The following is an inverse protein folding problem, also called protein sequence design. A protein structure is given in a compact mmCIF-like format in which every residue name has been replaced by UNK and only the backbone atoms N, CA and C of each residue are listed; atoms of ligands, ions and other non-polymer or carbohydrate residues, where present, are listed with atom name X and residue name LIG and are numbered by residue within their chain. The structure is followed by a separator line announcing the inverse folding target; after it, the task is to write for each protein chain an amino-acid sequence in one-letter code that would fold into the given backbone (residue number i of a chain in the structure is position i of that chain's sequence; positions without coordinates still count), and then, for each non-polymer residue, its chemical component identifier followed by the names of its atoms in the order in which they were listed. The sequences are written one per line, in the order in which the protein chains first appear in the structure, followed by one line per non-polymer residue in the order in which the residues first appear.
data_IF_429991785979
#
_entry.id   IF_429991785979
#
_cell.length_a   1.000
_cell.length_b   1.000
_cell.length_c   1.000
_cell.angle_alpha   90.00
_cell.angle_beta   90.00
_cell.angle_gamma   90.00
#
_symmetry.space_group_name_H-M   'P 1'
#
loop_
_entity.id
_entity.type
_entity.pdbx_description
1 polymer ?
#
# COMPACT_ATOMS: atom_id res chain seq x y z
N UNK A 1 -34.84 15.78 6.69
CA UNK A 1 -33.24 16.26 6.93
C UNK A 1 -32.36 14.63 6.66
N UNK A 2 -33.29 13.50 7.06
CA UNK A 2 -32.21 12.34 6.75
C UNK A 2 -32.08 11.97 5.19
N UNK A 3 -33.12 12.37 4.43
CA UNK A 3 -33.00 12.19 2.99
C UNK A 3 -31.76 12.98 2.49
N UNK A 4 -31.56 14.04 2.70
CA UNK A 4 -30.55 15.05 2.18
C UNK A 4 -28.87 14.67 2.34
N UNK A 5 -29.18 14.40 3.82
CA UNK A 5 -27.94 14.07 4.34
C UNK A 5 -27.61 12.50 3.76
N UNK A 6 -28.54 11.50 3.45
CA UNK A 6 -28.02 10.31 2.66
C UNK A 6 -27.70 10.79 1.01
N UNK A 7 -28.08 11.59 1.09
CA UNK A 7 -27.58 12.07 -0.65
C UNK A 7 -26.47 12.98 -1.03
N UNK A 8 -26.08 13.70 0.47
CA UNK A 8 -24.94 14.45 0.48
C UNK A 8 -24.13 13.23 0.47
N UNK A 9 -23.92 12.11 1.80
CA UNK A 9 -23.11 11.14 2.14
C UNK A 9 -22.75 9.82 0.93
N UNK A 10 -23.55 10.06 0.15
CA UNK A 10 -23.67 9.08 -0.96
C UNK A 10 -22.82 9.80 -2.22
N UNK A 11 -23.06 10.71 -2.23
CA UNK A 11 -22.18 11.33 -3.19
C UNK A 11 -21.21 11.80 -2.61
N UNK A 12 -20.25 12.30 -1.80
CA UNK A 12 -19.15 12.66 -1.09
C UNK A 12 -18.54 10.81 -1.44
N UNK A 13 -19.02 9.55 -0.97
CA UNK A 13 -18.45 8.45 -0.85
C UNK A 13 -18.34 8.17 -2.22
N UNK A 14 -18.90 8.52 -3.54
CA UNK A 14 -18.79 8.20 -4.54
C UNK A 14 -17.63 8.83 -5.30
N UNK A 15 -17.46 10.01 -5.36
CA UNK A 15 -16.32 11.12 -5.40
C UNK A 15 -15.07 10.76 -4.84
N UNK A 16 -15.43 10.20 -3.53
CA UNK A 16 -14.13 10.03 -3.07
C UNK A 16 -13.46 8.46 -3.94
N UNK A 17 -14.32 7.59 -3.91
CA UNK A 17 -13.82 5.96 -4.41
C UNK A 17 -13.77 6.08 -5.90
N UNK A 18 -14.12 7.18 -6.48
CA UNK A 18 -13.69 7.43 -7.91
C UNK A 18 -13.06 8.93 -7.98
N UNK A 19 -12.21 9.07 -6.97
CA UNK A 19 -11.00 9.96 -6.70
C UNK A 19 -10.60 9.38 -8.01
N UNK A 20 -8.93 10.32 -8.74
CA UNK A 20 -7.99 9.81 -9.63
C UNK A 20 -7.11 9.44 -8.69
N UNK A 21 -6.28 8.69 -8.83
CA UNK A 21 -4.87 8.31 -8.32
C UNK A 21 -4.17 7.22 -9.24
N UNK A 22 -3.30 6.71 -7.81
CA UNK A 22 -2.13 5.54 -8.93
C UNK A 22 -3.06 4.43 -9.26
N UNK A 23 -2.36 4.05 -10.79
CA UNK A 23 -2.92 2.49 -11.52
C UNK A 23 -1.94 1.79 -11.24
N UNK A 24 -0.72 1.91 -11.31
CA UNK A 24 0.39 0.94 -11.57
C UNK A 24 1.68 1.48 -10.87
N UNK A 25 2.40 0.08 -10.18
CA UNK A 25 3.60 0.55 -9.30
C UNK A 25 4.29 1.73 -10.16
N UNK A 26 4.58 1.40 -10.99
CA UNK A 26 5.42 2.67 -12.32
C UNK A 26 5.03 4.17 -11.64
N UNK A 27 3.28 4.04 -11.19
CA UNK A 27 3.51 5.36 -11.21
C UNK A 27 4.31 6.08 -9.37
N UNK A 28 4.88 5.57 -9.05
CA UNK A 28 5.33 5.51 -7.42
C UNK A 28 6.88 6.23 -7.92
N UNK A 29 7.11 6.80 -7.28
CA UNK A 29 8.78 7.61 -7.00
C UNK A 29 9.26 5.98 -7.16
N UNK A 30 10.65 6.18 -7.55
CA UNK A 30 11.64 5.36 -7.31
C UNK A 30 12.37 5.50 -5.62
N UNK A 31 13.48 4.88 -5.08
CA UNK A 31 13.82 5.03 -4.15
C UNK A 31 14.88 5.78 -4.20
N UNK A 32 15.12 6.79 -3.46
CA UNK A 32 16.39 7.31 -3.72
C UNK A 32 17.73 7.22 -3.52
N UNK A 33 18.80 7.38 -3.91
CA UNK A 33 19.87 6.73 -4.15
C UNK A 33 20.12 5.33 -3.82
N UNK A 34 19.26 4.75 -4.70
CA UNK A 34 18.95 3.13 -4.84
C UNK A 34 19.24 2.70 -5.94
N UNK A 35 19.94 1.37 -6.04
CA UNK A 35 19.47 0.45 -7.13
C UNK A 35 18.07 -0.22 -7.36
N UNK A 36 17.66 -0.42 -8.48
CA UNK A 36 16.40 -1.08 -8.96
C UNK A 36 16.93 -2.81 -9.53
N UNK A 37 15.74 -3.19 -8.71
CA UNK A 37 16.12 -5.17 -8.16
C UNK A 37 15.46 -5.56 -10.07
N UNK A 38 16.20 -5.99 -10.64
CA UNK A 38 15.93 -7.20 -11.67
C UNK A 38 16.05 -8.28 -11.46
N UNK A 39 15.99 -8.88 -10.00
CA UNK A 39 15.96 -9.91 -9.80
C UNK A 39 14.49 -10.73 -10.04
N UNK A 40 14.26 -11.95 -10.29
CA UNK A 40 13.20 -12.83 -10.13
C UNK A 40 12.13 -12.51 -9.67
N UNK A 41 10.70 -12.03 -10.38
CA UNK A 41 9.83 -11.46 -9.46
C UNK A 41 9.78 -10.36 -8.76
N UNK A 42 10.61 -9.55 -8.84
CA UNK A 42 10.71 -7.89 -8.42
C UNK A 42 10.61 -7.10 -9.87
N UNK A 43 10.06 -8.14 -11.03
CA UNK A 43 10.02 -6.93 -12.63
C UNK A 43 8.98 -7.50 -13.14
N UNK A 44 8.97 -8.25 -14.37
CA UNK A 44 7.64 -8.40 -15.09
C UNK A 44 6.55 -9.77 -14.27
N UNK A 45 7.46 -10.75 -13.74
CA UNK A 45 6.64 -12.28 -13.47
C UNK A 45 5.65 -11.53 -12.56
N UNK A 46 5.48 -10.68 -11.91
CA UNK A 46 4.41 -10.07 -10.52
C UNK A 46 4.23 -9.12 -11.38
N UNK A 47 2.92 -8.96 -11.09
CA UNK A 47 2.34 -7.58 -11.56
C UNK A 47 2.43 -6.50 -10.74
N UNK A 48 2.54 -4.98 -10.67
CA UNK A 48 2.59 -4.37 -10.05
C UNK A 48 3.72 -4.37 -8.83
N UNK A 49 5.26 -4.92 -9.08
CA UNK A 49 5.83 -5.38 -7.48
C UNK A 49 6.97 -4.21 -8.21
N UNK A 50 7.86 -3.80 -7.22
CA UNK A 50 9.01 -3.22 -7.98
C UNK A 50 9.93 -3.45 -6.25
N UNK A 51 11.20 -4.09 -6.21
CA UNK A 51 11.78 -4.07 -5.57
C UNK A 51 13.23 -2.97 -5.82
N UNK A 52 13.97 -2.58 -4.72
CA UNK A 52 15.07 -1.61 -4.51
C UNK A 52 16.01 -2.20 -3.60
N UNK A 53 17.05 -1.64 -3.80
CA UNK A 53 18.83 -2.54 -3.05
C UNK A 53 18.95 -0.69 -2.55
N UNK A 54 19.32 -0.64 -1.24
CA UNK A 54 19.52 0.75 -0.86
C UNK A 54 20.32 0.37 0.34
N UNK A 55 20.47 1.80 1.15
CA UNK A 55 21.20 1.89 2.52
C UNK A 55 19.80 2.58 3.61
N UNK A 56 18.74 2.94 2.80
CA UNK A 56 17.71 3.58 3.23
C UNK A 56 16.96 2.72 4.31
N UNK A 57 16.57 2.75 5.61
CA UNK A 57 16.19 2.26 6.66
C UNK A 57 14.70 2.62 6.91
N UNK A 58 13.95 1.90 7.88
CA UNK A 58 12.33 1.97 7.82
C UNK A 58 12.13 3.18 7.80
N UNK A 59 13.01 3.99 8.98
CA UNK A 59 12.31 5.09 9.23
C UNK A 59 12.84 6.19 8.31
N UNK A 60 13.44 5.99 7.25
CA UNK A 60 13.19 6.84 6.12
C UNK A 60 12.52 6.36 4.73
N UNK A 61 12.27 4.90 4.83
CA UNK A 61 11.55 4.48 3.39
C UNK A 61 9.88 4.44 3.52
N UNK A 62 9.71 4.23 5.04
CA UNK A 62 7.97 4.39 5.20
C UNK A 62 7.54 6.11 5.12
N UNK A 63 8.10 7.27 5.73
CA UNK A 63 7.50 8.32 5.61
C UNK A 63 8.05 8.64 3.67
N UNK A 64 9.12 8.28 3.25
CA UNK A 64 8.98 8.11 2.03
C UNK A 64 8.09 8.05 1.35
N UNK A 65 7.78 6.98 1.20
CA UNK A 65 6.52 6.14 0.74
C UNK A 65 4.96 6.44 1.12
N UNK A 66 4.96 6.77 2.33
CA UNK A 66 3.70 7.99 2.69
C UNK A 66 3.29 9.12 1.86
N UNK A 67 4.11 10.03 1.68
CA UNK A 67 4.57 11.08 1.65
C UNK A 67 3.94 10.96 -0.42
N UNK A 68 4.91 10.16 -0.83
CA UNK A 68 4.80 9.65 -2.55
C UNK A 68 3.54 9.18 -2.70
N UNK A 69 2.53 8.36 -1.78
CA UNK A 69 1.49 7.93 -2.34
C UNK A 69 0.02 8.87 -1.74
N UNK A 70 0.50 9.74 -1.23
CA UNK A 70 -0.33 10.74 -0.99
C UNK A 70 -0.32 11.48 -2.08
N UNK A 71 1.02 11.97 -2.65
CA UNK A 71 1.00 13.06 -3.36
C UNK A 71 0.74 12.33 -4.75
N UNK A 72 0.68 11.01 -5.18
CA UNK A 72 -0.20 10.44 -6.35
C UNK A 72 -1.64 10.12 -6.08
N UNK A 73 -2.24 10.23 -4.83
CA UNK A 73 -3.40 9.93 -4.56
C UNK A 73 -4.11 11.24 -4.44
N UNK A 74 -3.53 12.43 -4.56
CA UNK A 74 -4.10 14.11 -4.73
C UNK A 74 -5.03 14.34 -3.74
N UNK A 75 -5.06 13.42 -2.28
CA UNK A 75 -5.96 13.19 -1.43
C UNK A 75 -5.54 14.31 -0.41
N UNK A 76 -6.27 15.24 0.99
CA UNK A 76 -5.87 16.09 1.17
C UNK A 76 -5.28 15.39 2.51
N UNK A 77 -5.49 13.93 2.93
CA UNK A 77 -5.22 13.71 4.14
C UNK A 77 -3.88 12.02 3.40
N UNK A 78 -3.63 12.05 4.51
CA UNK A 78 -2.35 10.79 4.04
C UNK A 78 -2.97 9.53 4.40
N UNK A 79 -2.30 8.23 3.59
CA UNK A 79 -3.10 6.94 3.80
C UNK A 79 -2.98 6.42 5.07
N UNK A 80 -3.94 5.80 4.76
CA UNK A 80 -3.58 4.90 6.68
C UNK A 80 -3.00 3.50 6.65
N UNK A 81 -1.55 3.92 7.78
CA UNK A 81 -0.37 3.43 8.19
C UNK A 81 -0.84 2.18 9.06
N UNK A 82 -0.79 0.68 8.38
CA UNK A 82 -1.14 -0.37 9.27
C UNK A 82 0.30 -1.11 8.96
N UNK A 83 0.94 -1.17 10.45
CA UNK A 83 2.13 -2.23 10.42
C UNK A 83 1.62 -3.89 10.63
N UNK A 84 1.78 -4.39 9.22
CA UNK A 84 1.63 -5.86 9.00
C UNK A 84 3.25 -6.90 9.91
N UNK A 85 2.55 -7.97 10.66
CA UNK A 85 3.45 -8.81 10.34
C UNK A 85 4.37 -9.12 9.72
N UNK A 86 5.65 -9.32 9.80
CA UNK A 86 6.79 -9.46 8.53
C UNK A 86 6.31 -10.37 7.96
N UNK A 87 6.22 -11.67 8.71
CA UNK A 87 5.65 -13.41 8.31
C UNK A 87 4.20 -13.16 7.14
N UNK A 88 3.26 -12.15 6.92
CA UNK A 88 2.50 -11.41 5.94
C UNK A 88 2.93 -11.11 5.01
N UNK A 89 4.57 -11.07 4.34
CA UNK A 89 4.83 -10.65 3.20
C UNK A 89 4.66 -11.75 1.86
N UNK A 90 4.92 -12.82 2.93
CA UNK A 90 4.57 -14.03 1.92
C UNK A 90 3.58 -13.82 1.34
N UNK A 91 2.69 -13.72 1.34
CA UNK A 91 1.80 -13.50 0.71
C UNK A 91 1.04 -12.00 0.18
N UNK A 92 1.40 -10.91 0.81
CA UNK A 92 1.17 -9.84 0.17
C UNK A 92 1.92 -9.25 -0.51
N UNK A 93 3.42 -9.66 -0.75
CA UNK A 93 4.21 -9.40 -1.89
C UNK A 93 4.52 -10.19 -2.80
N UNK A 94 5.06 -11.36 -1.94
CA UNK A 94 5.49 -12.81 -2.96
C UNK A 94 6.02 -13.66 -1.88
N UNK A 95 5.50 -15.07 -2.22
CA UNK A 95 5.95 -16.90 -1.32
C UNK A 95 7.60 -16.16 -1.42
N UNK A 96 8.20 -16.26 -0.46
CA UNK A 96 9.50 -17.02 0.00
C UNK A 96 10.56 -15.21 -0.06
N UNK A 97 9.18 -13.96 0.66
CA UNK A 97 9.72 -13.04 0.45
C UNK A 97 10.31 -12.83 2.05
N UNK A 98 11.83 -12.62 2.36
CA UNK A 98 12.47 -12.18 3.19
C UNK A 98 12.33 -11.00 3.94
N UNK A 99 11.64 -10.49 5.49
CA UNK A 99 11.19 -9.36 5.57
C UNK A 99 11.74 -9.30 6.95
N UNK A 100 11.87 -8.00 7.16
CA UNK A 100 12.07 -6.84 8.58
C UNK A 100 11.21 -6.29 9.34
N UNK A 101 10.29 -5.18 8.09
CA UNK A 101 9.14 -4.81 8.56
C UNK A 101 8.46 -5.25 6.87
N UNK A 102 6.98 -5.37 7.47
CA UNK A 102 5.86 -4.78 6.55
C UNK A 102 4.74 -4.04 6.54
N UNK A 103 4.45 -2.86 5.72
CA UNK A 103 4.26 -2.02 5.96
C UNK A 103 2.58 -1.71 4.94
N UNK A 104 1.11 -1.76 5.70
CA UNK A 104 0.58 -1.24 4.57
C UNK A 104 0.12 0.16 4.52
N UNK A 105 -0.46 0.45 3.85
CA UNK A 105 -0.72 1.83 3.34
C UNK A 105 -2.09 2.56 2.52
N UNK A 106 -3.27 2.08 3.27
CA UNK A 106 -4.05 1.96 2.45
C UNK A 106 -5.45 3.20 2.46
N UNK A 107 -6.09 3.91 1.30
CA UNK A 107 -7.49 3.96 1.33
C UNK A 107 -8.27 3.83 1.40
N UNK A 108 -9.32 3.38 2.50
CA UNK A 108 -10.19 2.44 2.37
C UNK A 108 -11.01 2.52 1.42
N UNK A 109 -11.31 1.48 0.69
CA UNK A 109 -12.32 1.24 -0.12
C UNK A 109 -11.67 1.68 -1.89
N UNK A 110 -10.61 2.08 -1.84
CA UNK A 110 -9.83 2.43 -2.99
C UNK A 110 -8.21 0.80 -3.08
N UNK A 111 -7.39 1.37 -2.38
CA UNK A 111 -5.72 0.78 -3.16
C UNK A 111 -5.47 0.04 -1.98
N UNK A 112 -4.58 -0.57 -1.63
CA UNK A 112 -3.36 -1.12 -0.72
C UNK A 112 -2.30 -1.03 -1.18
N UNK A 113 -1.05 -0.53 -0.42
CA UNK A 113 0.39 -0.17 -1.20
C UNK A 113 0.84 -0.69 0.00
N UNK A 114 1.70 -1.77 -0.43
CA UNK A 114 2.62 -2.55 0.65
C UNK A 114 3.66 -2.14 0.87
N UNK A 115 4.69 -1.40 1.68
CA UNK A 115 5.80 -1.83 1.96
C UNK A 115 6.70 -2.24 2.27
N UNK A 116 7.64 -3.48 2.01
CA UNK A 116 8.39 -4.71 2.53
C UNK A 116 9.65 -3.93 2.55
N UNK A 117 10.65 -4.50 3.54
CA UNK A 117 11.37 -3.88 3.91
C UNK A 117 12.41 -4.91 4.61
N UNK A 118 13.83 -5.26 4.25
CA UNK A 118 14.37 -6.83 4.62
C UNK A 118 15.46 -6.26 4.56
N UNK A 119 16.06 -6.18 5.90
CA UNK A 119 16.99 -5.04 7.01
C UNK A 119 18.15 -6.10 7.57
N UNK A 120 18.82 -6.93 6.99
CA UNK A 120 20.05 -7.71 7.64
C UNK A 120 21.15 -7.07 9.04
N UNK A 121 21.22 -5.73 8.69
CA UNK A 121 22.04 -4.52 9.09
C UNK A 121 21.07 -3.57 10.11
N UNK A 122 21.72 -2.84 11.18
CA UNK A 122 21.20 -1.88 11.73
C UNK A 122 21.62 -0.94 11.15
N UNK A 123 21.44 0.20 11.23
CA UNK A 123 21.80 1.57 10.09
C UNK A 123 23.34 2.27 10.39
N UNK A 124 24.03 1.73 11.89
CA UNK A 124 25.02 1.55 12.05
C UNK A 124 26.23 0.73 11.29
N UNK A 125 25.32 0.37 10.54
CA UNK A 125 26.39 -1.20 9.74
C UNK A 125 26.23 -2.34 10.70
N UNK A 126 25.95 -2.80 11.79
CA UNK A 126 25.86 -3.90 12.68
C UNK A 126 25.18 -4.79 12.13
N UNK A 127 25.78 -6.08 12.27
CA UNK A 127 24.13 -7.62 11.77
C UNK A 127 23.26 -7.85 12.66
N UNK A 128 22.31 -7.67 12.50
CA UNK A 128 21.33 -7.77 12.85
C UNK A 128 21.28 -9.55 13.72
N UNK A 129 21.73 -10.57 12.44
CA UNK A 129 21.70 -11.85 12.93
C UNK A 129 23.00 -12.67 13.02
N UNK A 130 23.27 -13.89 13.02
CA UNK A 130 24.60 -14.37 12.32
C UNK A 130 23.65 -14.97 10.78
N UNK A 131 24.95 -14.51 10.30
CA UNK A 131 25.02 -14.79 8.49
C UNK A 131 23.72 -13.44 7.81
N UNK A 132 23.96 -12.54 8.60
CA UNK A 132 23.22 -11.25 8.07
C UNK A 132 24.80 -10.90 6.48
N UNK A 133 24.14 -11.29 4.96
CA UNK A 133 24.85 -11.15 3.97
C UNK A 133 24.14 -9.60 3.16
N UNK A 134 25.64 -8.89 2.75
CA UNK A 134 25.06 -7.40 2.11
C UNK A 134 24.66 -7.69 0.95
N UNK A 135 23.62 -6.47 0.06
CA UNK A 135 23.92 -7.34 -1.39
C UNK A 135 24.79 -6.94 -1.84
N UNK A 136 24.92 -7.34 -3.02
CA UNK A 136 26.17 -6.63 -4.14
C UNK A 136 25.39 -6.78 -5.52
N UNK A 137 25.35 -5.47 -5.92
CA UNK A 137 24.48 -5.35 -6.95
C UNK A 137 25.11 -4.26 -7.67
N UNK A 138 25.89 -4.52 -9.27
CA UNK A 138 26.50 -3.53 -9.93
C UNK A 138 27.99 -2.70 -9.54
N UNK A 139 28.18 -3.99 -8.69
CA UNK A 139 29.76 -3.53 -8.19
C UNK A 139 29.37 -2.51 -6.66
N UNK A 140 28.00 -2.21 -6.21
CA UNK A 140 27.72 -1.67 -4.93
C UNK A 140 27.34 -2.43 -4.02
N UNK A 141 27.58 -2.50 -2.75
CA UNK A 141 27.47 -3.06 -1.51
C UNK A 141 25.78 -2.78 -1.01
N UNK A 142 25.35 -3.21 -0.90
CA UNK A 142 24.02 -2.71 -0.70
C UNK A 142 23.69 -3.05 0.79
N UNK A 143 22.87 -2.18 2.28
CA UNK A 143 22.75 -3.23 3.35
C UNK A 143 20.99 -3.77 3.90
N UNK A 144 20.77 -2.70 2.72
CA UNK A 144 18.78 -3.03 3.01
C UNK A 144 18.23 -3.71 1.29
N UNK A 145 17.05 -4.11 1.51
CA UNK A 145 16.30 -4.69 0.13
C UNK A 145 14.78 -3.63 0.25
N UNK A 146 14.09 -3.04 -0.27
CA UNK A 146 12.96 -2.36 -0.04
C UNK A 146 11.92 -3.00 -1.50
N UNK A 147 11.05 -3.49 -0.87
CA UNK A 147 9.93 -4.31 -1.91
C UNK A 147 8.43 -3.78 -1.89
N UNK A 148 8.27 -3.33 -2.95
CA UNK A 148 7.11 -2.76 -3.15
C UNK A 148 5.55 -3.81 -3.71
N UNK A 149 4.58 -3.30 -3.02
CA UNK A 149 3.41 -4.07 -3.80
C UNK A 149 2.16 -3.06 -4.17
N UNK A 150 1.48 -2.64 -5.16
CA UNK A 150 0.52 -2.21 -5.67
C UNK A 150 -0.78 -3.16 -5.49
N UNK A 151 -2.05 -3.23 -4.76
CA UNK A 151 -3.02 -3.46 -5.21
C UNK A 151 -4.02 -2.48 -6.06
N UNK A 152 -3.94 -1.68 -7.25
CA UNK A 152 -5.05 -1.48 -7.92
C UNK A 152 -6.30 -1.79 -7.82
N UNK A 153 -7.13 -0.83 -7.09
CA UNK A 153 -8.77 -1.50 -7.11
C UNK A 153 -9.95 -1.24 -8.73
N UNK A 154 -10.58 -1.49 -9.32
CA UNK A 154 -10.82 -1.60 -10.49
C UNK A 154 -12.43 -0.52 -9.74
N UNK A 155 -12.46 0.67 -10.83
CA UNK A 155 -13.76 1.34 -11.23
C UNK A 155 -14.84 1.08 -11.19
N UNK A 156 -15.23 -0.09 -11.73
CA UNK A 156 -16.65 -0.75 -11.88
C UNK A 156 -16.40 -1.86 -10.79
N UNK A 157 -15.61 -1.63 -9.82
CA UNK A 157 -15.66 -2.74 -9.01
C UNK A 157 -16.25 -1.86 -7.54
N UNK A 158 -15.85 -0.97 -7.63
CA UNK A 158 -15.46 0.23 -6.80
C UNK A 158 -17.16 0.88 -6.86
N UNK A 159 -17.87 1.14 -8.09
CA UNK A 159 -19.22 1.63 -8.04
C UNK A 159 -20.26 0.32 -7.84
N UNK A 160 -19.60 -0.73 -8.10
CA UNK A 160 -20.87 -1.78 -7.41
C UNK A 160 -20.75 -2.09 -5.71
N UNK A 161 -19.58 -1.97 -4.86
CA UNK A 161 -19.40 -1.60 -3.78
C UNK A 161 -19.89 -0.69 -3.08
N UNK A 162 -20.01 0.86 -3.91
CA UNK A 162 -20.34 1.85 -3.27
C UNK A 162 -22.01 1.55 -3.08
N UNK A 163 -22.56 0.83 -4.60
CA UNK A 163 -24.00 1.00 -4.79
C UNK A 163 -24.89 -0.06 -3.65
N UNK A 164 -23.82 -1.19 -3.22
CA UNK A 164 -23.92 -1.87 -2.33
C UNK A 164 -24.01 -1.30 -1.11
N UNK A 165 -23.30 -0.35 -0.55
CA UNK A 165 -23.06 0.04 0.59
C UNK A 165 -24.39 1.06 0.53
N UNK A 166 -24.73 1.66 -0.40
CA UNK A 166 -25.85 2.58 -0.06
C UNK A 166 -27.04 2.15 -0.46
N UNK A 167 -27.34 1.12 -0.77
CA UNK A 167 -28.39 0.17 -1.01
C UNK A 167 -28.55 -0.34 0.54
N UNK A 168 -27.55 -0.76 0.86
CA UNK A 168 -27.80 -1.26 2.63
C UNK A 168 -28.10 -0.46 3.35
N UNK A 169 -27.21 0.71 3.58
CA UNK A 169 -27.65 1.71 4.48
C UNK A 169 -29.53 2.16 3.96
N UNK A 170 -30.11 1.95 2.90
CA UNK A 170 -31.15 2.09 2.62
C UNK A 170 -31.93 1.06 3.07
N UNK A 171 -32.00 -0.06 3.51
CA UNK A 171 -32.25 -1.50 3.36
C UNK A 171 -32.67 -1.45 5.40
N UNK A 172 -31.80 -0.92 5.81
CA UNK A 172 -30.91 -1.03 6.86
C UNK A 172 -32.16 0.02 7.61
N UNK A 173 -32.17 1.07 7.11
CA UNK A 173 -33.03 2.41 7.20
C UNK A 173 -34.38 2.00 7.84
N UNK A 174 -34.97 1.25 6.77
CA UNK A 174 -36.25 0.90 6.43
C UNK A 174 -36.89 0.07 7.05
N UNK A 175 -35.47 -1.11 7.29
CA UNK A 175 -36.09 -1.98 9.09
C UNK A 175 -35.71 -1.45 9.95
N UNK A 176 -35.22 -0.22 10.49
CA UNK A 176 -34.87 0.31 11.59
C UNK A 176 -36.44 1.01 11.72
N UNK A 177 -36.95 1.53 10.93
CA UNK A 177 -38.48 2.30 10.99
C UNK A 177 -39.59 1.50 11.02
N UNK A 178 -39.20 -0.17 10.60
CA UNK A 178 -40.21 -0.79 11.12
C UNK A 178 -40.80 -1.70 11.91
N UNK A 179 -39.10 -1.79 13.16
CA UNK A 179 -39.12 -2.14 14.07
C UNK A 179 -39.46 -1.00 15.44
N UNK A 180 -39.00 -0.04 15.22
CA UNK A 180 -39.08 1.33 16.12
C UNK A 180 -40.61 2.11 15.88
N UNK A 181 -41.50 2.04 15.00
CA UNK A 181 -43.00 2.13 15.03
C UNK A 181 -43.28 1.04 14.70
#
# INVERSE_FOLDING_TARGET
MTKKLYIIFSAFLLVYMLWPGPSKISDFKSLPSSDKSDLAGDTWQIPNVAGYFSNNFREFIVPFYVSNYQEKSRLPFPPIRINRPPEYSWIAIKKHTDSTFLEELVYPLRNSFYVNGFEPFYSDGTPKFWGSTKFEVNGHGWFTKTTLRFYPSNYFVRIIVWMGIIASIYFLYKLGRKILI
#
